data_IF_632644163924
#
_entry.id   IF_632644163924
#
_cell.length_a   1.000
_cell.length_b   1.000
_cell.length_c   1.000
_cell.angle_alpha   90.00
_cell.angle_beta   90.00
_cell.angle_gamma   90.00
#
_symmetry.space_group_name_H-M   'P 1'
#
loop_
_entity.id
_entity.type
_entity.pdbx_description
1 polymer ?
#
# COMPACT_ATOMS: atom_id res chain seq x y z
N UNK A 1 -6.84 13.24 7.94
CA UNK A 1 -6.70 13.65 6.48
C UNK A 1 -7.33 12.49 5.52
N UNK A 2 -7.63 12.94 4.52
CA UNK A 2 -8.03 11.85 3.83
C UNK A 2 -7.35 11.92 2.54
N UNK A 3 -6.82 11.34 1.75
CA UNK A 3 -5.43 10.83 1.15
C UNK A 3 -5.96 9.84 -0.32
N UNK A 4 -5.67 10.01 -1.42
CA UNK A 4 -5.53 9.25 -2.56
C UNK A 4 -3.95 8.85 -2.72
N UNK A 5 -4.03 7.41 -2.93
CA UNK A 5 -1.80 7.71 -3.01
C UNK A 5 -2.09 6.52 -4.33
N UNK A 6 -1.07 6.87 -5.23
CA UNK A 6 -0.47 6.55 -6.84
C UNK A 6 -0.47 5.40 -6.27
N UNK A 7 0.01 4.27 -7.29
CA UNK A 7 0.04 2.92 -7.27
C UNK A 7 1.77 2.51 -6.84
N UNK A 8 2.65 3.51 -7.41
CA UNK A 8 3.81 3.41 -7.40
C UNK A 8 4.14 3.89 -6.23
N UNK A 9 3.54 5.20 -5.66
CA UNK A 9 4.20 5.55 -4.52
C UNK A 9 4.11 5.03 -3.37
N UNK A 10 2.79 4.31 -3.32
CA UNK A 10 2.84 3.16 -2.26
C UNK A 10 3.03 2.61 -2.55
N UNK A 11 3.70 1.16 -3.17
CA UNK A 11 4.81 0.28 -3.19
C UNK A 11 6.15 0.63 -3.08
N UNK A 12 6.88 1.97 -3.25
CA UNK A 12 8.09 2.49 -2.97
C UNK A 12 7.83 2.91 -1.58
N UNK A 13 6.72 3.35 -1.32
CA UNK A 13 6.64 3.49 0.52
C UNK A 13 6.74 2.11 1.26
N UNK A 14 6.55 0.63 0.85
CA UNK A 14 6.39 -0.54 1.72
C UNK A 14 7.74 -1.00 1.97
N UNK A 15 9.00 -0.90 1.38
CA UNK A 15 10.11 -1.49 1.80
C UNK A 15 10.51 -0.32 3.26
N UNK A 16 11.32 -0.71 4.58
CA UNK A 16 11.77 -0.54 5.25
C UNK A 16 12.55 0.39 5.14
N UNK A 17 13.80 0.24 3.95
CA UNK A 17 15.10 1.31 3.35
C UNK A 17 14.43 2.13 2.91
N UNK A 18 13.00 2.14 2.29
CA UNK A 18 12.81 3.20 1.48
C UNK A 18 12.76 4.66 1.77
N UNK A 19 13.33 5.72 1.21
CA UNK A 19 13.02 7.00 1.58
C UNK A 19 11.69 7.51 1.91
N UNK A 20 10.59 6.94 1.13
CA UNK A 20 9.90 7.25 1.01
C UNK A 20 8.75 6.62 2.63
N UNK A 21 9.27 5.70 3.42
CA UNK A 21 8.90 4.92 4.45
C UNK A 21 7.67 5.57 5.33
N UNK A 22 8.21 6.48 5.58
CA UNK A 22 7.15 7.32 6.05
C UNK A 22 5.42 6.97 5.73
N UNK A 23 5.78 7.21 4.65
CA UNK A 23 4.32 7.22 3.93
C UNK A 23 3.44 5.69 4.66
N UNK A 24 4.11 4.30 4.27
CA UNK A 24 3.65 3.64 4.69
C UNK A 24 3.65 3.00 6.27
N UNK A 25 4.51 3.97 7.17
CA UNK A 25 4.40 3.71 7.92
C UNK A 25 3.33 4.83 8.97
N UNK A 26 2.92 5.92 8.37
CA UNK A 26 1.94 6.62 8.63
C UNK A 26 0.19 6.07 8.08
N UNK A 27 0.22 5.02 7.45
CA UNK A 27 -0.61 4.49 7.11
C UNK A 27 -0.83 3.69 8.72
N UNK A 28 -0.26 2.63 9.13
CA UNK A 28 -0.06 1.59 10.13
C UNK A 28 -0.46 2.40 11.17
N UNK A 29 0.43 3.61 11.25
CA UNK A 29 0.34 4.49 12.53
C UNK A 29 -1.59 5.22 12.42
N UNK A 30 -1.97 4.85 11.43
CA UNK A 30 -3.67 5.69 11.54
C UNK A 30 -3.14 7.11 11.42
N UNK A 31 -2.38 7.67 10.71
CA UNK A 31 -1.96 9.36 11.12
C UNK A 31 -3.00 9.80 9.76
N UNK A 32 -3.24 9.44 8.50
CA UNK A 32 -3.97 9.62 7.29
C UNK A 32 -5.25 8.68 7.19
N UNK A 33 -6.07 9.03 6.36
CA UNK A 33 -6.97 7.75 6.04
C UNK A 33 -6.72 7.53 4.48
N UNK A 34 -6.50 6.65 4.12
CA UNK A 34 -6.12 5.90 2.63
C UNK A 34 -7.36 6.14 2.11
N UNK A 35 -8.13 6.55 0.97
CA UNK A 35 -9.11 6.10 0.08
C UNK A 35 -8.60 5.63 -1.17
N UNK A 36 -9.36 4.44 -0.93
CA UNK A 36 -9.06 3.14 -2.16
C UNK A 36 -10.76 3.01 -2.56
N UNK A 37 -10.78 2.23 -3.68
CA UNK A 37 -11.63 1.65 -4.51
C UNK A 37 -11.12 0.64 -4.63
N UNK A 38 -12.16 -0.88 -5.35
CA UNK A 38 -12.02 -1.64 -5.43
C UNK A 38 -10.74 -2.11 -6.84
N UNK A 39 -11.00 -1.03 -7.86
CA UNK A 39 -9.79 -0.89 -8.83
C UNK A 39 -9.15 -0.67 -8.33
N UNK A 40 -8.76 0.23 -7.47
CA UNK A 40 -7.48 0.50 -7.02
C UNK A 40 -6.47 -0.61 -6.29
N UNK A 41 -7.22 -1.13 -5.32
CA UNK A 41 -7.08 -2.57 -4.14
C UNK A 41 -6.65 -3.70 -5.54
N UNK A 42 -7.34 -3.79 -6.33
CA UNK A 42 -6.94 -4.46 -7.73
C UNK A 42 -5.57 -4.42 -8.31
N UNK A 43 -5.37 -3.40 -8.72
CA UNK A 43 -4.49 -3.25 -9.52
C UNK A 43 -2.86 -2.94 -8.13
N UNK A 44 -3.13 -3.08 -6.79
CA UNK A 44 -2.44 -2.90 -5.97
C UNK A 44 -1.77 -4.29 -5.78
N UNK A 45 -3.00 -4.98 -5.64
CA UNK A 45 -2.26 -6.45 -5.51
C UNK A 45 -1.57 -7.26 -7.02
N UNK A 46 -2.17 -6.61 -8.04
CA UNK A 46 -1.24 -7.47 -9.13
C UNK A 46 -0.06 -6.64 -9.58
N UNK A 47 0.21 -5.51 -8.66
CA UNK A 47 1.84 -4.45 -9.27
C UNK A 47 2.65 -5.77 -8.14
N UNK A 48 1.96 -5.47 -6.29
CA UNK A 48 2.78 -5.81 -5.48
C UNK A 48 2.94 -7.32 -5.82
N UNK A 49 2.34 -8.07 -6.52
CA UNK A 49 2.45 -9.51 -6.65
C UNK A 49 3.87 -9.69 -7.44
N UNK A 50 3.50 -8.87 -8.97
CA UNK A 50 4.50 -9.00 -9.80
C UNK A 50 5.94 -8.44 -9.45
N UNK A 51 6.01 -7.37 -8.49
CA UNK A 51 7.22 -6.99 -8.03
C UNK A 51 7.66 -7.81 -6.56
N UNK A 52 7.01 -8.45 -5.96
CA UNK A 52 7.47 -9.17 -5.14
C UNK A 52 7.03 -10.83 -4.84
N UNK A 53 5.94 -10.91 -4.51
CA UNK A 53 5.29 -12.18 -4.68
C UNK A 53 3.88 -12.30 -4.13
N UNK A 54 3.21 -13.22 -4.26
CA UNK A 54 1.58 -13.68 -3.78
C UNK A 54 1.51 -13.38 -2.43
N UNK A 55 2.45 -13.55 -1.69
CA UNK A 55 2.46 -13.97 -0.15
C UNK A 55 2.01 -12.11 0.35
N UNK A 56 3.82 -11.43 -0.57
CA UNK A 56 3.45 -9.90 -0.02
C UNK A 56 2.05 -9.32 -0.39
N UNK A 57 1.71 -9.45 -1.68
CA UNK A 57 0.40 -8.83 -2.18
C UNK A 57 -0.52 -9.15 -1.02
N UNK A 58 -0.90 -10.40 -0.82
CA UNK A 58 -2.57 -10.54 0.07
C UNK A 58 -1.90 -10.12 1.43
N UNK A 59 -0.98 -9.97 2.06
CA UNK A 59 -0.72 -9.70 3.51
C UNK A 59 -1.10 -8.04 2.99
N UNK A 60 -0.57 -7.56 2.07
CA UNK A 60 -1.07 -6.17 2.37
C UNK A 60 -2.33 -5.62 1.66
N UNK A 61 -3.27 -6.52 0.73
CA UNK A 61 -4.61 -6.47 0.76
C UNK A 61 -5.05 -6.61 2.12
N UNK A 62 -5.02 -7.33 2.64
CA UNK A 62 -5.69 -7.91 4.60
C UNK A 62 -4.94 -6.66 5.27
N UNK A 63 -4.40 -6.60 5.39
CA UNK A 63 -3.76 -4.81 5.78
C UNK A 63 -4.79 -3.84 5.86
N UNK A 64 -4.75 -3.62 4.45
CA UNK A 64 -5.92 -2.05 3.84
C UNK A 64 -7.31 -2.84 4.34
N UNK A 65 -7.54 -4.22 4.35
CA UNK A 65 -9.23 -4.27 4.50
C UNK A 65 -8.92 -4.47 6.27
N UNK A 66 -8.25 -4.26 6.81
CA UNK A 66 -8.14 -4.45 8.83
C UNK A 66 -8.79 -3.38 9.20
#
# INVERSE_FOLDING_TARGET
MKIVLDTNAFLISIPKKSKFRLIFDGLINKTYNLIISNEILTEYFEIIEQKANIIVASNIIELLLS
#
